data_IF_339583855490
#
_entry.id   IF_339583855490
#
_cell.length_a   1.000
_cell.length_b   1.000
_cell.length_c   1.000
_cell.angle_alpha   90.00
_cell.angle_beta   90.00
_cell.angle_gamma   90.00
#
_symmetry.space_group_name_H-M   'P 1'
#
loop_
_entity.id
_entity.type
_entity.pdbx_description
1 polymer ?
#
# COMPACT_ATOMS: atom_id res chain seq x y z
N UNK A 1 -29.44 5.12 -4.56
CA UNK A 1 -28.34 4.90 -4.11
C UNK A 1 -26.82 5.55 -3.86
N UNK A 2 -26.68 6.64 -3.70
CA UNK A 2 -25.29 7.25 -4.01
C UNK A 2 -24.86 6.85 -2.88
N UNK A 3 -23.02 6.55 -3.42
CA UNK A 3 -22.28 6.12 -2.84
C UNK A 3 -21.33 7.13 -1.95
N UNK A 4 -21.45 7.00 -0.23
CA UNK A 4 -20.74 7.59 0.43
C UNK A 4 -19.66 8.13 0.23
N UNK A 5 -18.96 9.45 0.39
CA UNK A 5 -18.07 10.64 -0.15
C UNK A 5 -16.82 9.85 -0.25
N UNK A 6 -16.59 8.81 0.89
CA UNK A 6 -15.31 7.97 1.23
C UNK A 6 -15.18 7.08 0.30
N UNK A 7 -16.24 6.06 -0.32
CA UNK A 7 -16.41 5.26 -1.13
C UNK A 7 -16.22 5.61 -2.24
N UNK A 8 -16.60 7.38 -2.52
CA UNK A 8 -16.06 7.79 -3.99
C UNK A 8 -14.96 8.37 -4.44
N UNK A 9 -14.33 8.69 -2.88
CA UNK A 9 -12.88 8.62 -3.14
C UNK A 9 -12.12 7.34 -3.49
N UNK A 10 -12.30 5.99 -2.79
CA UNK A 10 -11.98 5.07 -2.68
C UNK A 10 -11.85 4.78 -3.93
N UNK A 11 -13.15 4.73 -4.54
CA UNK A 11 -13.29 4.06 -5.83
C UNK A 11 -12.93 4.79 -7.34
N UNK A 12 -12.50 6.42 -6.96
CA UNK A 12 -11.47 7.02 -7.90
C UNK A 12 -9.84 6.94 -7.56
N UNK A 13 -9.63 6.56 -6.29
CA UNK A 13 -8.62 6.15 -6.44
C UNK A 13 -8.43 4.67 -6.92
N UNK A 14 -8.55 3.72 -6.58
CA UNK A 14 -8.90 2.58 -7.20
C UNK A 14 -8.83 2.49 -8.93
N UNK A 15 -9.73 3.24 -9.57
CA UNK A 15 -9.53 3.55 -10.87
C UNK A 15 -8.08 4.14 -11.57
N UNK A 16 -7.23 4.93 -10.65
CA UNK A 16 -6.12 5.49 -11.26
C UNK A 16 -4.84 4.25 -10.78
N UNK A 17 -4.76 3.90 -9.66
CA UNK A 17 -4.28 2.70 -9.53
C UNK A 17 -4.47 1.33 -10.38
N UNK A 18 -5.76 0.71 -10.59
CA UNK A 18 -5.77 -0.09 -10.90
C UNK A 18 -5.84 -0.80 -12.90
N UNK A 19 -6.15 0.31 -13.07
CA UNK A 19 -6.32 0.65 -14.78
C UNK A 19 -4.73 0.51 -15.31
N UNK A 20 -3.80 1.05 -15.06
CA UNK A 20 -2.02 0.96 -15.21
C UNK A 20 -1.72 -0.65 -14.90
N UNK A 21 -2.45 -0.58 -13.09
CA UNK A 21 -1.21 -1.83 -12.96
C UNK A 21 -2.26 -3.18 -13.39
N UNK A 22 -3.58 -3.42 -14.26
CA UNK A 22 -3.94 -4.26 -14.36
C UNK A 22 -3.65 -4.55 -15.73
N UNK A 23 -3.19 -3.51 -16.65
CA UNK A 23 -2.57 -3.62 -17.70
C UNK A 23 -1.11 -4.32 -18.15
N UNK A 24 -0.30 -3.99 -16.92
CA UNK A 24 0.90 -4.47 -16.63
C UNK A 24 0.70 -6.19 -16.40
N UNK A 25 -0.40 -6.17 -15.15
CA UNK A 25 0.03 -7.51 -15.01
C UNK A 25 -1.33 -8.57 -15.60
N UNK A 26 -1.77 -8.35 -16.45
CA UNK A 26 -2.98 -8.91 -18.09
C UNK A 26 -2.46 -9.96 -17.64
N UNK A 27 -3.61 -11.34 -16.86
CA UNK A 27 -3.01 -12.94 -16.71
C UNK A 27 -2.28 -13.27 -15.72
N UNK A 28 -1.80 -12.08 -14.91
CA UNK A 28 -1.40 -12.80 -13.63
C UNK A 28 -2.47 -11.75 -12.74
N UNK A 29 -1.68 -12.25 -10.74
CA UNK A 29 -2.54 -11.52 -9.78
C UNK A 29 -1.76 -9.88 -10.06
N UNK A 30 -2.62 -9.19 -9.99
CA UNK A 30 -2.12 -7.46 -9.81
C UNK A 30 -1.46 -7.25 -8.69
N UNK A 31 -0.37 -6.55 -8.63
CA UNK A 31 0.03 -6.18 -7.27
C UNK A 31 -0.80 -5.29 -6.00
N UNK A 32 -2.20 -5.70 -6.20
CA UNK A 32 -3.21 -4.16 -5.64
C UNK A 32 -3.33 -5.36 -4.34
N UNK A 33 -3.09 -4.26 -3.38
CA UNK A 33 -3.31 -4.88 -1.79
C UNK A 33 -4.10 -3.62 -0.50
N UNK A 34 -4.13 -3.98 -0.06
CA UNK A 34 -4.96 -3.24 0.88
C UNK A 34 -4.16 -3.06 2.05
N UNK A 35 -3.55 -1.55 2.54
CA UNK A 35 -2.98 -1.24 4.02
C UNK A 35 -4.44 -1.22 5.11
N UNK A 36 -3.85 -1.73 6.15
CA UNK A 36 -4.47 -1.04 7.78
C UNK A 36 -3.53 -0.62 7.89
N UNK A 37 -4.72 0.54 8.50
CA UNK A 37 -3.45 1.42 9.66
C UNK A 37 -4.61 2.30 10.93
N UNK A 38 -3.41 2.46 11.67
CA UNK A 38 -4.43 3.33 12.68
C UNK A 38 -3.82 4.74 12.68
N UNK A 39 -5.20 5.70 12.53
CA UNK A 39 -5.12 7.23 12.62
C UNK A 39 -3.45 7.30 13.90
N UNK A 40 -3.04 8.26 13.59
CA UNK A 40 -1.92 8.71 14.80
C UNK A 40 -2.67 9.50 15.76
N UNK A 41 -3.29 10.24 15.81
CA UNK A 41 -4.15 11.35 16.36
C UNK A 41 -5.53 10.68 17.09
N UNK A 42 -6.49 9.69 16.07
CA UNK A 42 -8.04 9.78 16.26
C UNK A 42 -7.60 8.10 16.96
N UNK A 43 -6.12 7.06 16.46
CA UNK A 43 -7.11 5.99 17.00
C UNK A 43 -7.64 4.72 16.39
N UNK A 44 -8.10 5.52 15.55
CA UNK A 44 -9.30 5.18 14.24
C UNK A 44 -8.64 3.96 13.50
N UNK A 45 -8.98 2.74 13.28
CA UNK A 45 -8.81 1.83 11.82
C UNK A 45 -8.92 2.57 10.65
N UNK A 46 -7.92 2.34 9.61
CA UNK A 46 -8.33 2.80 8.35
C UNK A 46 -7.65 2.06 7.36
N UNK A 47 -8.69 1.59 6.29
CA UNK A 47 -7.90 0.96 5.27
C UNK A 47 -7.94 1.55 3.87
N UNK A 48 -6.64 1.21 3.22
CA UNK A 48 -6.29 1.95 1.86
C UNK A 48 -6.07 1.25 0.85
N UNK A 49 -6.58 1.35 -0.74
CA UNK A 49 -5.71 0.43 -2.07
C UNK A 49 -4.69 0.74 -1.64
N UNK A 50 -3.69 0.39 -2.10
CA UNK A 50 -1.97 0.37 -2.76
C UNK A 50 -1.83 -0.35 -3.30
N UNK A 51 -0.80 -0.17 -3.82
CA UNK A 51 0.25 -1.26 -4.79
C UNK A 51 1.50 -1.49 -4.25
N UNK A 52 1.39 -3.18 -4.06
CA UNK A 52 2.54 -3.60 -3.13
C UNK A 52 3.36 -4.56 -3.97
N UNK A 53 4.17 -4.51 -3.58
CA UNK A 53 5.31 -5.65 -4.62
C UNK A 53 6.32 -6.30 -3.24
N UNK A 54 6.36 -7.38 -3.39
CA UNK A 54 6.90 -8.22 -2.80
C UNK A 54 8.99 -8.24 -2.73
N UNK A 55 9.32 -7.73 -1.44
CA UNK A 55 10.80 -7.56 -1.75
C UNK A 55 11.51 -8.25 -0.63
N UNK A 56 12.22 -9.22 -1.10
CA UNK A 56 12.75 -9.87 0.14
C UNK A 56 11.86 -10.94 0.45
N UNK A 57 12.01 -11.02 1.72
CA UNK A 57 10.71 -11.24 2.82
C UNK A 57 10.03 -10.59 3.24
N UNK A 58 9.54 -8.73 2.60
CA UNK A 58 9.13 -7.73 2.86
C UNK A 58 8.30 -7.37 1.74
N UNK A 59 7.77 -6.25 1.69
CA UNK A 59 6.71 -5.13 1.08
C UNK A 59 7.63 -4.12 0.75
N UNK A 60 7.56 -3.55 -0.84
CA UNK A 60 7.62 -2.51 -0.97
C UNK A 60 6.54 -1.75 -1.69
N UNK A 61 6.05 -0.55 -1.00
CA UNK A 61 4.48 -0.03 -1.22
C UNK A 61 4.40 1.40 -1.79
N UNK A 62 4.46 1.27 -3.14
CA UNK A 62 4.08 2.88 -3.86
C UNK A 62 3.57 4.24 -3.66
N UNK A 63 3.74 4.88 -2.86
CA UNK A 63 3.25 6.25 -2.73
C UNK A 63 2.69 6.58 -3.80
N UNK A 64 2.13 6.62 -4.90
CA UNK A 64 1.23 6.72 -6.11
C UNK A 64 0.17 8.07 -5.49
N UNK A 65 0.30 7.94 -4.25
CA UNK A 65 -0.59 9.46 -4.11
C UNK A 65 0.27 10.62 -3.27
N UNK A 66 1.42 10.79 -3.22
CA UNK A 66 2.60 11.94 -2.77
C UNK A 66 1.90 12.12 -1.28
N UNK A 67 2.69 13.05 -0.88
CA UNK A 67 3.52 13.24 0.87
C UNK A 67 1.73 13.53 1.76
N UNK A 68 0.59 13.55 0.88
CA UNK A 68 -0.75 14.62 1.62
C UNK A 68 -1.65 12.51 1.86
N UNK A 69 -1.30 11.46 1.65
CA UNK A 69 -1.86 10.47 2.02
C UNK A 69 -1.64 10.33 3.05
N UNK A 70 -2.02 10.95 4.18
CA UNK A 70 -2.19 10.78 5.51
C UNK A 70 -1.32 8.80 6.00
N UNK A 71 -1.92 8.03 5.84
CA UNK A 71 -1.65 6.45 6.11
C UNK A 71 -0.42 6.12 5.98
N UNK A 72 0.41 6.70 5.15
CA UNK A 72 2.50 6.66 5.18
C UNK A 72 2.39 7.24 6.58
N UNK A 73 2.56 8.66 6.65
CA UNK A 73 2.68 8.98 8.25
C UNK A 73 2.18 7.89 9.78
N UNK A 74 1.08 7.94 8.98
CA UNK A 74 0.42 6.96 10.69
C UNK A 74 1.25 5.56 10.99
N UNK A 75 1.78 5.06 9.28
CA UNK A 75 2.01 3.87 9.66
C UNK A 75 3.64 3.99 10.10
N UNK A 76 4.33 4.97 9.86
CA UNK A 76 5.64 5.71 10.15
C UNK A 76 5.50 5.68 11.55
N UNK A 77 4.89 6.57 12.12
CA UNK A 77 4.61 7.28 13.31
C UNK A 77 3.82 5.67 14.65
N UNK A 78 3.77 4.60 13.88
CA UNK A 78 3.15 3.36 14.85
C UNK A 78 4.20 2.01 14.44
N UNK A 79 4.96 2.42 13.86
CA UNK A 79 5.90 1.32 13.74
C UNK A 79 5.52 0.36 12.77
N UNK A 80 4.53 0.48 12.03
CA UNK A 80 3.28 -1.01 11.75
C UNK A 80 1.93 -0.72 11.10
N UNK A 81 2.02 -1.86 10.03
CA UNK A 81 0.69 -2.10 9.52
C UNK A 81 0.01 -3.26 9.44
N UNK A 82 -0.93 -3.38 8.77
CA UNK A 82 -1.43 -4.86 7.91
C UNK A 82 -1.55 -4.57 6.46
N UNK A 83 -1.02 -6.04 5.85
CA UNK A 83 -1.50 -5.79 4.37
C UNK A 83 -2.03 -7.31 3.61
N UNK A 84 -3.04 -6.60 3.67
CA UNK A 84 -4.18 -7.95 2.70
C UNK A 84 -4.00 -7.96 1.02
N UNK A 85 -3.83 -8.90 0.84
CA UNK A 85 -3.31 -9.08 -1.00
C UNK A 85 -3.76 -10.66 -0.87
N UNK A 86 -5.01 -10.95 -1.71
CA UNK A 86 -5.41 -12.03 -2.04
C UNK A 86 -5.91 -12.98 -1.12
N UNK A 87 -6.66 -12.22 -0.25
CA UNK A 87 -7.26 -12.27 0.71
C UNK A 87 -6.42 -13.15 1.86
N UNK A 88 -5.15 -13.12 1.82
CA UNK A 88 -4.23 -13.02 2.97
C UNK A 88 -4.06 -11.71 3.50
N UNK A 89 -4.23 -11.60 4.99
CA UNK A 89 -3.65 -10.62 6.04
C UNK A 89 -2.11 -10.65 6.12
N UNK A 90 -0.97 -10.19 6.36
CA UNK A 90 0.00 -9.77 7.10
C UNK A 90 0.28 -9.17 7.84
N UNK A 91 0.57 -9.40 8.97
CA UNK A 91 1.45 -8.22 9.87
C UNK A 91 2.87 -7.90 9.42
N UNK A 92 3.07 -6.24 9.20
CA UNK A 92 4.32 -5.61 8.74
C UNK A 92 4.60 -4.87 9.75
N UNK A 93 6.08 -4.57 10.04
CA UNK A 93 6.48 -3.73 10.95
C UNK A 93 7.96 -2.80 10.02
N UNK A 94 8.73 -2.54 10.99
CA UNK A 94 9.75 -1.84 10.47
C UNK A 94 10.05 -0.88 8.95
N UNK A 95 8.64 -0.11 9.25
CA UNK A 95 8.08 1.18 8.09
C UNK A 95 9.42 1.60 7.43
N UNK A 96 10.46 1.75 6.50
CA UNK A 96 11.41 2.93 6.32
C UNK A 96 11.09 3.54 4.45
N UNK A 97 11.34 4.55 5.09
CA UNK A 97 10.81 5.44 3.68
C UNK A 97 11.83 5.55 2.51
N UNK A 98 11.91 5.07 0.98
CA UNK A 98 12.72 4.59 0.37
C UNK A 98 12.83 5.34 -0.80
N UNK A 99 13.98 5.86 -1.01
CA UNK A 99 13.74 6.71 -2.86
C UNK A 99 13.88 5.71 -3.68
N UNK A 100 13.19 6.25 -4.98
CA UNK A 100 13.04 5.63 -6.52
C UNK A 100 14.40 5.05 -6.80
N UNK A 101 15.51 5.37 -6.10
CA UNK A 101 17.24 5.17 -6.94
C UNK A 101 17.49 3.81 -6.15
N UNK A 102 16.30 3.14 -4.63
CA UNK A 102 16.78 2.35 -4.29
C UNK A 102 15.46 1.58 -4.75
N UNK A 103 14.45 1.42 -4.49
CA UNK A 103 13.09 0.72 -4.78
C UNK A 103 12.98 0.47 -6.53
N UNK A 104 13.61 1.47 -7.24
CA UNK A 104 13.39 0.74 -8.92
C UNK A 104 13.62 -0.47 -8.99
N UNK A 105 15.31 -0.61 -8.88
CA UNK A 105 15.67 -1.56 -9.61
C UNK A 105 15.86 -2.58 -9.13
N UNK A 106 14.90 -2.56 -7.59
CA UNK A 106 14.29 -4.44 -7.54
C UNK A 106 12.99 -4.80 -8.10
N UNK A 107 12.75 -3.76 -8.91
CA UNK A 107 10.92 -3.89 -9.73
C UNK A 107 11.68 -4.36 -11.08
N UNK A 108 11.23 -5.14 -11.47
CA UNK A 108 10.73 -5.31 -13.29
C UNK A 108 10.42 -4.25 -13.96
N UNK A 109 11.20 -4.30 -15.43
CA UNK A 109 11.60 -2.94 -16.22
C UNK A 109 9.78 -2.51 -16.42
N UNK A 110 8.98 -3.42 -17.03
CA UNK A 110 7.38 -2.99 -16.87
C UNK A 110 6.91 -1.60 -15.94
N UNK A 111 7.31 -2.25 -14.54
CA UNK A 111 7.02 -1.75 -13.66
C UNK A 111 7.12 -0.46 -13.58
N UNK A 112 8.77 -0.92 -13.23
CA UNK A 112 9.97 0.67 -13.21
C UNK A 112 9.13 1.39 -14.15
N UNK A 113 8.88 1.30 -15.35
CA UNK A 113 8.12 2.32 -16.52
C UNK A 113 6.78 2.93 -16.14
N UNK A 114 5.76 2.26 -15.41
CA UNK A 114 4.95 2.35 -15.15
C UNK A 114 4.83 3.29 -14.09
N UNK A 115 5.76 2.84 -12.70
CA UNK A 115 6.03 4.09 -11.52
C UNK A 115 6.87 5.39 -11.99
N UNK A 116 7.79 5.09 -12.88
CA UNK A 116 8.25 6.57 -13.12
C UNK A 116 7.53 7.36 -14.15
N UNK A 117 6.44 6.84 -15.11
CA UNK A 117 4.97 7.50 -15.57
C UNK A 117 4.16 8.10 -14.79
N UNK A 118 3.59 7.44 -13.47
CA UNK A 118 2.91 7.95 -12.60
C UNK A 118 3.65 8.81 -11.68
N UNK A 119 5.08 9.09 -11.75
CA UNK A 119 5.67 10.13 -11.03
C UNK A 119 5.87 9.99 -9.10
N UNK A 120 6.27 8.82 -9.05
CA UNK A 120 6.32 7.98 -8.06
C UNK A 120 7.60 7.98 -7.09
N UNK A 121 7.20 9.04 -6.48
CA UNK A 121 9.07 9.82 -5.78
C UNK A 121 9.48 9.05 -4.23
N UNK A 122 8.71 8.50 -3.98
CA UNK A 122 8.60 7.81 -2.53
C UNK A 122 8.22 5.77 -2.59
N UNK A 123 8.74 5.63 -1.76
CA UNK A 123 7.72 4.14 -1.34
C UNK A 123 8.19 3.76 0.52
N UNK A 124 7.37 2.89 0.49
CA UNK A 124 7.37 2.21 2.10
C UNK A 124 7.85 0.70 1.95
N UNK A 125 8.88 0.97 2.46
CA UNK A 125 9.33 -0.85 2.91
C UNK A 125 8.97 -1.30 4.09
N UNK A 126 8.67 -2.47 4.20
CA UNK A 126 8.20 -3.19 5.51
C UNK A 126 8.65 -4.78 5.51
N UNK A 127 9.06 -5.02 6.76
CA UNK A 127 9.09 -6.31 6.79
C UNK A 127 7.86 -7.34 7.30
N UNK A 128 8.00 -8.41 7.50
CA UNK A 128 6.71 -9.39 8.34
C UNK A 128 7.26 -9.21 9.57
N UNK A 129 6.37 -9.06 10.44
CA UNK A 129 6.82 -8.67 11.78
C UNK A 129 5.28 -10.14 12.21
N UNK A 130 5.52 -11.41 12.78
CA UNK A 130 4.50 -12.22 12.96
C UNK A 130 3.97 -12.39 14.53
N UNK A 131 5.08 -11.75 14.78
CA UNK A 131 4.82 -11.09 16.93
C UNK A 131 3.91 -10.51 17.15
N UNK A 132 3.68 -9.50 15.90
CA UNK A 132 3.06 -8.25 15.75
C UNK A 132 1.35 -8.67 16.11
N UNK A 133 0.49 -8.37 16.93
CA UNK A 133 -1.08 -8.55 16.80
C UNK A 133 -1.42 -7.47 15.70
N UNK A 134 -2.27 -8.32 15.26
CA UNK A 134 -2.90 -7.02 14.17
C UNK A 134 -3.55 -5.72 14.68
N UNK A 135 -3.52 -4.28 13.71
CA UNK A 135 -3.80 -3.19 14.49
C UNK A 135 -5.37 -3.41 14.83
N UNK A 136 -5.64 -3.26 16.01
CA UNK A 136 -6.87 -3.11 16.69
C UNK A 136 -8.01 -2.44 16.27
N UNK A 137 -9.24 -3.04 15.66
CA UNK A 137 -10.19 -2.23 15.00
C UNK A 137 -10.09 -3.52 13.49
N UNK A 138 -9.61 -4.08 13.18
CA UNK A 138 -9.74 -5.19 12.18
C UNK A 138 -10.64 -6.09 12.26
N UNK A 139 -12.00 -5.92 12.07
CA UNK A 139 -13.31 -6.79 12.04
C UNK A 139 -13.43 -7.83 10.98
N UNK A 140 -13.20 -8.77 11.17
CA UNK A 140 -13.08 -9.81 9.65
C UNK A 140 -14.42 -9.12 9.01
N UNK A 141 -14.59 -8.76 8.00
CA UNK A 141 -15.79 -8.92 7.16
C UNK A 141 -16.45 -10.22 6.70
#
# INVERSE_FOLDING_TARGET
>A
MPLPKRARLLARLNRRLANPVARLFAGRVPPLAIVGHTGRRSGIAYRVPVVAFAHGDGYLIALTYGPEADWDRNVLARGACTLERSGRTVSLGAPRLVGPDEALPVLSAPVRAVLRALKVGAFLQLTPDPGLPPPAGTRPG
#
